data_IF_185715781263
#
_entry.id   IF_185715781263
#
_cell.length_a   1.000
_cell.length_b   1.000
_cell.length_c   1.000
_cell.angle_alpha   90.00
_cell.angle_beta   90.00
_cell.angle_gamma   90.00
#
_symmetry.space_group_name_H-M   'P 1'
#
loop_
_entity.id
_entity.type
_entity.pdbx_description
1 polymer ?
#
# COMPACT_ATOMS: atom_id res chain seq x y z
N UNK A 1 -2.76 60.70 -9.34
CA UNK A 1 -3.93 60.29 -8.27
C UNK A 1 -5.03 59.69 -9.19
N UNK A 2 -5.43 59.01 -9.01
CA UNK A 2 -6.88 58.37 -9.07
C UNK A 2 -7.07 56.95 -8.46
N UNK A 3 -7.18 56.83 -6.80
CA UNK A 3 -7.13 55.56 -6.23
C UNK A 3 -8.63 54.95 -6.44
N UNK A 4 -8.70 54.22 -6.84
CA UNK A 4 -10.40 53.55 -6.39
C UNK A 4 -9.56 51.93 -6.10
N UNK A 5 -9.70 52.12 -4.53
CA UNK A 5 -10.08 50.60 -3.87
C UNK A 5 -11.28 50.90 -3.82
N UNK A 6 -11.99 49.57 -4.39
CA UNK A 6 -13.00 48.78 -3.39
C UNK A 6 -13.50 47.29 -4.01
N UNK A 7 -13.09 46.44 -3.23
CA UNK A 7 -13.69 45.39 -2.58
C UNK A 7 -13.47 43.73 -3.13
N UNK A 8 -12.56 43.48 -2.42
CA UNK A 8 -13.27 41.99 -2.09
C UNK A 8 -14.39 41.03 -2.65
N UNK A 9 -13.97 39.75 -2.77
CA UNK A 9 -14.94 38.46 -3.05
C UNK A 9 -13.65 37.59 -3.23
N UNK A 10 -13.08 36.83 -2.05
CA UNK A 10 -12.11 35.90 -1.89
C UNK A 10 -13.53 34.86 -1.38
N UNK A 11 -13.91 34.31 -2.69
CA UNK A 11 -14.75 33.31 -2.59
C UNK A 11 -14.27 31.68 -2.35
N UNK A 12 -13.47 31.90 -1.43
CA UNK A 12 -12.86 30.35 -0.43
C UNK A 12 -14.05 29.41 -0.43
N UNK A 13 -14.71 28.65 -1.72
CA UNK A 13 -15.70 27.49 -1.77
C UNK A 13 -15.18 26.33 -1.55
N UNK A 14 -14.94 26.17 0.04
CA UNK A 14 -14.73 24.81 0.88
C UNK A 14 -16.04 23.48 0.66
N UNK A 15 -15.57 23.01 -0.12
CA UNK A 15 -16.86 22.36 -0.69
C UNK A 15 -16.34 21.00 0.22
N UNK A 16 -16.97 20.64 1.38
CA UNK A 16 -16.96 19.51 2.72
C UNK A 16 -17.56 18.38 1.96
N UNK A 17 -16.89 17.63 1.56
CA UNK A 17 -17.53 16.19 1.32
C UNK A 17 -17.49 15.26 2.68
N UNK A 18 -18.98 15.66 2.52
CA UNK A 18 -19.48 14.84 4.00
C UNK A 18 -19.94 13.27 3.13
N UNK A 19 -18.56 12.25 3.48
CA UNK A 19 -19.11 10.89 3.09
C UNK A 19 -20.07 10.54 4.23
N UNK A 20 -21.07 9.84 4.08
CA UNK A 20 -22.09 9.15 4.83
C UNK A 20 -21.49 7.85 5.08
N UNK A 21 -20.64 7.10 6.16
CA UNK A 21 -20.20 6.10 6.47
C UNK A 21 -21.44 4.76 7.52
N UNK A 22 -22.44 4.20 6.52
CA UNK A 22 -23.65 3.10 6.58
C UNK A 22 -22.25 2.33 7.18
N UNK A 23 -21.97 1.92 8.76
CA UNK A 23 -21.76 0.71 9.24
C UNK A 23 -22.42 -0.37 8.95
N UNK A 24 -22.69 -1.61 8.12
CA UNK A 24 -23.11 -2.72 8.16
C UNK A 24 -21.75 -3.31 8.33
N UNK A 25 -22.57 -4.56 9.56
CA UNK A 25 -21.39 -5.56 9.86
C UNK A 25 -21.07 -6.37 9.09
N UNK A 26 -19.52 -6.37 8.52
CA UNK A 26 -19.41 -7.93 8.34
C UNK A 26 -18.13 -8.77 8.99
N UNK A 27 -18.54 -10.06 9.43
CA UNK A 27 -17.48 -11.15 10.21
C UNK A 27 -16.52 -11.13 8.99
N UNK A 28 -15.27 -10.91 9.75
CA UNK A 28 -13.96 -12.23 9.37
C UNK A 28 -13.68 -12.02 7.95
N UNK A 29 -12.23 -11.07 8.11
CA UNK A 29 -11.50 -10.90 6.76
C UNK A 29 -10.40 -11.38 6.81
N UNK A 30 -10.04 -12.10 6.38
CA UNK A 30 -8.44 -13.21 6.66
C UNK A 30 -7.71 -11.79 5.51
N UNK A 31 -6.62 -11.34 5.89
CA UNK A 31 -5.76 -10.32 4.64
C UNK A 31 -4.51 -10.89 5.18
N UNK A 32 -4.17 -11.30 4.07
CA UNK A 32 -2.20 -11.34 3.55
C UNK A 32 -2.76 -11.60 1.78
N UNK A 33 -2.52 -10.33 1.13
CA UNK A 33 -2.94 -10.33 -0.11
C UNK A 33 -1.64 -10.23 -1.18
N UNK A 34 -0.54 -11.36 -1.01
CA UNK A 34 0.36 -11.28 -1.87
C UNK A 34 -0.09 -11.28 -3.23
N UNK A 35 0.62 -11.14 -4.82
CA UNK A 35 0.35 -10.95 -5.71
C UNK A 35 -0.74 -10.76 -5.90
N UNK A 36 -1.67 -9.31 -5.83
CA UNK A 36 -2.83 -8.83 -5.69
C UNK A 36 -2.45 -7.73 -6.80
N UNK A 37 -3.78 -7.14 -7.77
CA UNK A 37 -3.42 -6.20 -8.60
C UNK A 37 -4.68 -5.52 -8.17
N UNK A 38 -4.52 -4.07 -7.95
CA UNK A 38 -5.47 -2.80 -8.12
C UNK A 38 -5.52 -1.60 -8.44
N UNK A 39 -6.44 -1.13 -9.27
CA UNK A 39 -6.83 -0.43 -10.53
C UNK A 39 -7.34 0.74 -9.08
N UNK A 40 -6.40 2.23 -9.28
CA UNK A 40 -7.23 3.03 -8.84
C UNK A 40 -7.51 4.20 -10.09
N UNK A 41 -8.20 4.63 -9.30
CA UNK A 41 -8.87 6.22 -9.64
C UNK A 41 -8.69 7.08 -8.96
N UNK A 42 -8.13 8.36 -9.08
CA UNK A 42 -7.58 9.46 -8.13
C UNK A 42 -7.94 10.67 -8.61
N UNK A 43 -7.87 11.74 -7.74
CA UNK A 43 -8.44 13.08 -8.28
C UNK A 43 -7.92 13.82 -6.51
N UNK A 44 -7.24 15.03 -6.85
CA UNK A 44 -6.15 16.22 -6.09
C UNK A 44 -6.53 17.35 -6.22
N UNK A 45 -5.16 18.23 -5.63
CA UNK A 45 -4.81 19.35 -6.05
C UNK A 45 -3.36 19.11 -6.11
N UNK A 46 -2.99 19.52 -6.66
CA UNK A 46 -1.23 19.76 -7.36
C UNK A 46 -1.02 21.32 -7.27
N UNK A 47 0.13 21.64 -6.17
CA UNK A 47 0.84 23.02 -5.95
C UNK A 47 2.16 22.63 -6.75
N UNK A 48 2.26 23.44 -8.01
CA UNK A 48 3.09 23.51 -8.80
C UNK A 48 4.43 24.80 -7.72
N UNK A 49 6.10 24.38 -7.88
CA UNK A 49 6.47 25.31 -7.34
C UNK A 49 7.28 26.53 -8.42
N UNK A 50 7.47 27.76 -7.47
CA UNK A 50 7.17 28.73 -8.64
C UNK A 50 8.54 29.32 -9.74
N UNK A 51 9.18 28.16 -9.56
CA UNK A 51 10.58 28.14 -10.23
C UNK A 51 10.19 26.78 -11.41
N UNK A 52 9.36 25.96 -10.91
CA UNK A 52 9.02 25.10 -12.10
C UNK A 52 9.19 25.47 -13.76
N UNK A 53 9.26 26.64 -13.93
CA UNK A 53 9.11 26.63 -15.43
C UNK A 53 10.58 27.42 -15.54
N UNK A 54 11.58 27.82 -14.67
CA UNK A 54 12.52 28.29 -14.61
C UNK A 54 14.08 27.22 -15.73
N UNK A 55 14.01 27.66 -16.80
CA UNK A 55 14.75 27.19 -17.50
C UNK A 55 14.02 26.46 -19.15
N UNK A 56 13.03 26.83 -19.22
CA UNK A 56 11.63 26.69 -20.27
C UNK A 56 11.88 28.11 -21.00
N UNK A 57 11.21 28.28 -22.31
CA UNK A 57 10.95 29.52 -22.47
C UNK A 57 10.20 30.30 -22.19
N UNK A 58 9.13 30.01 -20.76
CA UNK A 58 8.36 30.59 -20.39
C UNK A 58 9.13 31.24 -18.37
N UNK A 59 10.35 31.33 -18.71
CA UNK A 59 11.08 32.07 -17.77
C UNK A 59 10.54 33.40 -16.93
N UNK A 60 10.06 33.53 -15.59
CA UNK A 60 9.30 34.66 -15.07
C UNK A 60 7.81 34.35 -15.53
N UNK A 61 7.34 33.06 -16.01
CA UNK A 61 5.76 33.00 -15.55
C UNK A 61 6.17 31.84 -14.35
N UNK A 62 4.68 31.77 -13.66
CA UNK A 62 4.37 30.38 -13.04
C UNK A 62 3.77 29.63 -13.28
N UNK A 63 3.31 28.34 -13.01
CA UNK A 63 1.57 27.90 -13.11
C UNK A 63 1.17 27.90 -12.00
N UNK A 64 -0.38 28.02 -12.28
CA UNK A 64 -1.32 28.31 -10.84
C UNK A 64 -1.41 26.64 -10.43
N UNK A 65 -2.42 26.44 -9.24
CA UNK A 65 -2.24 25.74 -8.13
C UNK A 65 -3.53 25.31 -9.51
N UNK A 66 -3.51 23.46 -9.11
CA UNK A 66 -4.43 22.94 -10.64
C UNK A 66 -5.24 21.58 -9.42
N UNK A 67 -6.38 21.13 -9.82
CA UNK A 67 -7.01 19.90 -9.89
C UNK A 67 -6.99 19.19 -10.78
N UNK A 68 -6.80 18.07 -10.38
CA UNK A 68 -6.40 16.88 -11.50
C UNK A 68 -6.52 15.62 -10.82
N UNK A 69 -5.99 14.75 -11.85
CA UNK A 69 -5.80 13.26 -11.43
C UNK A 69 -5.68 12.46 -12.46
N UNK A 70 -6.13 10.88 -11.96
CA UNK A 70 -5.73 10.03 -13.39
C UNK A 70 -6.10 8.88 -12.84
N UNK A 71 -5.29 7.93 -13.01
CA UNK A 71 -5.32 6.35 -12.87
C UNK A 71 -4.07 5.77 -12.33
N UNK A 72 -4.37 4.75 -11.69
CA UNK A 72 -3.20 4.07 -11.06
C UNK A 72 -3.10 2.57 -11.33
N UNK A 73 -2.04 1.29 -11.44
CA UNK A 73 -1.93 0.66 -11.20
C UNK A 73 -1.07 -0.38 -10.28
N UNK A 74 -1.58 -1.17 -9.51
CA UNK A 74 -0.93 -1.25 -8.57
C UNK A 74 -0.77 -2.58 -7.68
N UNK A 75 0.47 -3.34 -8.18
CA UNK A 75 0.61 -4.92 -7.43
C UNK A 75 1.27 -4.93 -5.94
N UNK A 76 0.69 -5.65 -5.19
CA UNK A 76 1.19 -6.21 -4.44
C UNK A 76 2.72 -7.44 -4.27
N UNK A 77 3.90 -6.89 -4.38
CA UNK A 77 4.37 -7.81 -4.40
C UNK A 77 4.50 -8.82 -3.31
N UNK A 78 4.63 -8.45 -1.75
CA UNK A 78 4.24 -9.11 -0.59
C UNK A 78 3.36 -8.34 0.64
N UNK A 79 3.05 -9.05 1.31
CA UNK A 79 2.75 -8.24 2.40
C UNK A 79 2.88 -6.89 2.90
N UNK A 80 4.02 -6.34 2.70
CA UNK A 80 4.50 -4.75 3.05
C UNK A 80 4.89 -4.02 1.85
N UNK A 81 5.73 -5.15 0.52
CA UNK A 81 6.19 -4.19 -0.81
C UNK A 81 4.98 -4.11 -1.71
N UNK A 82 4.85 -3.07 -2.42
CA UNK A 82 3.86 -2.70 -3.02
C UNK A 82 4.52 -2.24 -4.74
N UNK A 83 4.63 -1.92 -5.38
CA UNK A 83 4.63 -1.45 -6.99
C UNK A 83 3.59 -1.04 -7.28
N UNK A 84 3.72 0.45 -8.04
CA UNK A 84 2.12 1.25 -8.54
C UNK A 84 3.07 2.18 -9.47
N UNK A 85 2.40 1.78 -10.87
CA UNK A 85 2.52 2.83 -12.00
C UNK A 85 1.15 3.57 -11.97
N UNK A 86 1.36 4.80 -12.43
CA UNK A 86 0.52 6.21 -12.67
C UNK A 86 0.97 7.07 -12.80
N UNK A 87 -0.44 7.35 -13.33
CA UNK A 87 -0.83 8.31 -14.91
C UNK A 87 -1.87 9.57 -14.32
N UNK A 88 -1.50 10.75 -14.09
CA UNK A 88 -1.96 11.91 -13.84
C UNK A 88 -2.26 12.67 -14.87
N UNK A 89 -3.40 13.70 -14.90
CA UNK A 89 -3.37 14.58 -16.49
C UNK A 89 -4.11 16.26 -15.11
N UNK A 90 -3.71 17.05 -15.79
CA UNK A 90 -3.70 18.42 -15.38
C UNK A 90 -4.36 19.64 -16.16
N UNK A 91 -5.71 20.48 -15.94
CA UNK A 91 -5.02 21.56 -16.95
C UNK A 91 -4.73 22.49 -16.09
N UNK A 92 -4.21 23.51 -16.30
CA UNK A 92 -3.76 24.06 -15.71
C UNK A 92 -3.25 25.50 -16.10
N UNK A 93 -3.75 26.73 -15.80
CA UNK A 93 -3.36 27.81 -15.90
C UNK A 93 -2.47 28.35 -15.95
N UNK A 94 -1.96 29.43 -16.42
CA UNK A 94 -0.24 30.15 -16.59
C UNK A 94 -0.37 30.96 -16.12
N UNK A 95 -0.29 31.57 -14.79
CA UNK A 95 -0.05 32.85 -14.01
C UNK A 95 -0.24 34.20 -15.24
N UNK A 96 -0.49 35.28 -15.12
CA UNK A 96 -0.56 36.89 -15.57
C UNK A 96 -1.09 36.45 -17.28
N UNK A 97 -1.44 35.32 -17.54
CA UNK A 97 -1.77 35.05 -19.39
C UNK A 97 -3.71 34.59 -19.24
N UNK A 98 -4.15 34.40 -20.45
CA UNK A 98 -5.49 33.66 -20.62
C UNK A 98 -5.46 32.04 -21.42
N UNK A 99 -4.09 31.52 -20.83
CA UNK A 99 -3.90 30.50 -21.34
C UNK A 99 -3.36 29.15 -21.01
N UNK A 100 -4.00 27.96 -21.32
CA UNK A 100 -3.52 26.91 -20.50
C UNK A 100 -3.20 26.13 -21.14
N UNK A 101 -2.37 25.17 -20.07
CA UNK A 101 -0.99 24.13 -20.54
C UNK A 101 -1.90 22.46 -20.11
N UNK A 102 -2.13 21.54 -20.91
CA UNK A 102 -1.57 20.27 -20.38
C UNK A 102 -0.54 19.80 -20.13
N UNK A 103 -1.04 19.28 -18.56
CA UNK A 103 0.26 18.78 -17.72
C UNK A 103 -0.38 17.25 -17.49
N UNK A 104 0.75 16.19 -18.13
CA UNK A 104 0.75 14.76 -17.53
C UNK A 104 1.82 14.32 -16.81
N UNK A 105 1.30 13.62 -15.91
CA UNK A 105 2.54 13.18 -14.97
C UNK A 105 2.25 11.54 -15.34
N UNK A 106 3.42 11.14 -15.26
CA UNK A 106 4.01 9.52 -15.35
C UNK A 106 4.74 8.80 -14.01
N UNK A 107 4.77 8.36 -13.65
CA UNK A 107 5.38 7.87 -12.48
C UNK A 107 5.07 6.20 -11.71
N UNK A 108 5.94 5.82 -11.58
CA UNK A 108 6.72 4.22 -10.78
C UNK A 108 7.02 4.41 -9.35
N UNK A 109 6.38 3.68 -8.27
CA UNK A 109 6.49 3.80 -7.08
C UNK A 109 6.77 2.63 -6.54
N UNK A 110 7.55 2.47 -5.62
CA UNK A 110 7.74 1.25 -4.43
C UNK A 110 7.38 2.08 -3.27
N UNK A 111 6.24 1.36 -2.81
CA UNK A 111 5.45 1.36 -1.63
C UNK A 111 5.65 0.47 -0.83
N UNK A 112 6.00 1.11 0.69
CA UNK A 112 6.09 0.18 1.98
C UNK A 112 5.14 0.22 2.48
N UNK A 113 4.29 -0.81 3.22
CA UNK A 113 3.17 -1.00 3.54
C UNK A 113 2.77 -1.25 4.84
N UNK A 114 2.90 -0.41 6.10
CA UNK A 114 3.04 -0.79 7.64
C UNK A 114 2.33 -1.69 7.96
N UNK A 115 2.65 -2.68 8.56
CA UNK A 115 1.68 -3.89 9.26
C UNK A 115 1.12 -4.57 8.37
N UNK A 116 1.73 -4.87 7.37
CA UNK A 116 1.57 -5.68 6.23
C UNK A 116 -0.23 -5.12 5.27
N UNK A 117 -0.61 -6.11 4.08
CA UNK A 117 -1.75 -5.32 3.60
C UNK A 117 -2.99 -5.99 4.63
N UNK A 118 -3.35 -4.58 4.85
CA UNK A 118 -4.74 -4.66 6.40
C UNK A 118 -4.90 -5.78 7.39
N UNK A 119 -3.06 -6.41 7.44
CA UNK A 119 -3.14 -7.21 8.48
C UNK A 119 -3.79 -6.98 9.60
N UNK A 120 -4.46 -8.19 10.94
CA UNK A 120 -5.26 -8.04 11.97
C UNK A 120 -6.82 -7.58 11.66
N UNK A 121 -7.22 -7.30 13.03
CA UNK A 121 -8.45 -6.20 12.99
C UNK A 121 -8.74 -4.72 11.97
N UNK A 122 -8.03 -4.36 11.28
CA UNK A 122 -7.42 -2.98 10.89
C UNK A 122 -7.84 -2.92 10.20
N UNK A 123 -9.09 -1.97 9.41
CA UNK A 123 -9.62 -1.76 8.45
C UNK A 123 -9.01 -0.33 7.62
N UNK A 124 -7.56 -0.20 8.53
CA UNK A 124 -6.67 1.18 7.83
C UNK A 124 -5.40 0.53 8.04
N UNK A 125 -4.38 1.03 6.74
CA UNK A 125 -3.25 1.00 6.89
C UNK A 125 -2.75 2.04 5.89
N UNK A 126 -1.65 2.51 6.98
CA UNK A 126 -0.33 3.39 6.45
C UNK A 126 0.39 2.89 5.55
N UNK A 127 0.79 3.77 4.76
CA UNK A 127 2.29 3.65 4.40
C UNK A 127 2.97 4.87 3.50
N UNK A 128 4.01 4.33 3.05
CA UNK A 128 4.90 5.46 2.78
C UNK A 128 5.24 4.90 1.49
N UNK A 129 5.39 6.04 0.43
CA UNK A 129 6.19 5.76 -0.73
C UNK A 129 7.12 6.48 -1.28
N UNK A 130 8.28 5.76 -2.22
CA UNK A 130 9.35 6.69 -3.02
C UNK A 130 8.95 6.69 -4.30
N UNK A 131 9.18 6.72 -5.48
CA UNK A 131 9.45 6.44 -7.22
C UNK A 131 10.22 7.69 -7.69
N UNK A 132 9.77 7.23 -9.15
CA UNK A 132 10.57 8.27 -10.04
C UNK A 132 9.45 7.96 -11.57
N UNK A 133 9.79 9.08 -11.93
CA UNK A 133 9.05 9.62 -12.96
C UNK A 133 9.41 10.79 -14.05
N UNK A 134 8.40 11.28 -14.75
CA UNK A 134 8.70 12.30 -15.75
C UNK A 134 7.42 13.07 -15.42
N UNK A 135 7.34 14.32 -15.58
CA UNK A 135 6.22 15.29 -15.88
C UNK A 135 6.54 15.55 -17.82
N UNK A 136 5.39 15.66 -18.20
CA UNK A 136 5.22 15.94 -19.97
C UNK A 136 4.39 17.66 -19.66
N UNK A 137 4.86 19.09 -20.02
CA UNK A 137 4.38 19.85 -20.01
C UNK A 137 3.96 19.97 -21.98
N UNK A 138 2.83 20.27 -22.31
CA UNK A 138 2.39 20.14 -23.79
C UNK A 138 1.85 21.34 -23.95
N UNK A 139 2.40 22.00 -24.61
CA UNK A 139 2.12 23.43 -25.25
C UNK A 139 1.68 23.70 -26.96
N UNK A 140 0.56 22.84 -27.20
CA UNK A 140 0.16 23.30 -28.63
C UNK A 140 -0.03 24.49 -28.78
N UNK A 141 -0.13 25.61 -27.95
CA UNK A 141 -1.16 27.04 -27.92
C UNK A 141 0.55 27.92 -28.67
N UNK A 142 1.62 27.83 -28.33
CA UNK A 142 2.53 29.07 -29.12
C UNK A 142 2.92 28.67 -29.87
N UNK A 143 3.38 27.78 -30.94
CA UNK A 143 4.28 28.09 -31.85
C UNK A 143 5.31 27.67 -32.16
N UNK A 144 6.13 26.96 -31.13
CA UNK A 144 7.37 26.91 -30.86
C UNK A 144 7.97 25.71 -31.94
N UNK A 145 9.29 25.07 -32.33
CA UNK A 145 9.35 24.54 -32.99
C UNK A 145 10.30 23.40 -32.54
N UNK A 146 10.99 23.82 -31.48
CA UNK A 146 11.88 22.77 -30.57
C UNK A 146 11.35 22.60 -28.95
N UNK A 147 11.15 21.46 -28.92
CA UNK A 147 10.15 21.17 -27.66
C UNK A 147 11.79 20.46 -26.60
N UNK A 148 12.43 20.96 -26.11
CA UNK A 148 13.77 20.68 -25.71
C UNK A 148 13.54 20.40 -24.09
N UNK A 149 12.40 21.19 -23.77
CA UNK A 149 12.44 21.25 -21.79
C UNK A 149 10.61 20.66 -21.73
N UNK A 150 10.37 19.61 -22.84
CA UNK A 150 8.43 19.71 -22.47
C UNK A 150 8.55 18.34 -21.80
N UNK A 151 9.69 17.59 -21.18
CA UNK A 151 9.79 16.45 -20.57
C UNK A 151 10.88 16.81 -19.08
N UNK A 152 10.46 16.84 -18.00
CA UNK A 152 11.20 17.07 -17.02
C UNK A 152 11.50 15.44 -16.31
N UNK A 153 12.47 15.06 -15.41
CA UNK A 153 12.41 14.10 -14.48
C UNK A 153 12.21 14.40 -13.39
N UNK A 154 11.43 13.45 -12.92
CA UNK A 154 10.96 13.92 -11.42
C UNK A 154 11.45 12.65 -10.33
N UNK A 155 11.98 12.57 -9.23
CA UNK A 155 11.61 11.75 -8.14
C UNK A 155 10.40 12.02 -6.83
N UNK A 156 9.75 11.38 -6.18
CA UNK A 156 8.95 11.42 -5.60
C UNK A 156 8.82 10.75 -4.38
N UNK A 157 8.44 11.28 -3.36
CA UNK A 157 8.02 10.70 -1.86
C UNK A 157 7.08 11.05 -1.41
N UNK A 158 6.62 10.39 -0.67
CA UNK A 158 4.90 10.55 0.39
C UNK A 158 5.11 9.62 1.04
N UNK A 159 3.85 10.22 2.09
CA UNK A 159 2.99 8.84 2.56
C UNK A 159 1.25 9.18 2.66
N UNK A 160 0.91 7.92 2.77
CA UNK A 160 -0.37 7.69 2.97
C UNK A 160 -1.44 6.67 3.75
N UNK A 161 -2.61 6.75 3.51
CA UNK A 161 -3.37 5.68 4.13
C UNK A 161 -4.28 5.49 3.49
N UNK A 162 -4.60 3.62 3.52
CA UNK A 162 -5.68 3.01 2.63
C UNK A 162 -6.05 2.67 3.87
N UNK A 163 -8.12 2.33 3.07
CA UNK A 163 -9.17 2.37 4.33
C UNK A 163 -9.74 1.29 3.16
N UNK A 164 -9.91 0.23 3.92
CA UNK A 164 -10.99 -1.31 3.49
C UNK A 164 -12.13 -0.78 3.29
N UNK A 165 -12.72 -0.75 1.97
CA UNK A 165 -14.51 -0.70 2.38
C UNK A 165 -15.53 -1.74 2.37
N UNK A 166 -14.88 -2.85 1.79
CA UNK A 166 -15.30 -4.01 1.47
C UNK A 166 -14.01 -5.54 1.40
N UNK A 167 -14.42 -6.42 0.38
CA UNK A 167 -13.62 -7.39 -0.11
C UNK A 167 -12.53 -7.10 -1.45
N UNK A 168 -13.26 -5.84 -2.09
CA UNK A 168 -12.61 -5.31 -2.95
C UNK A 168 -12.33 -4.12 -3.43
N UNK A 169 -13.06 -3.66 -2.14
CA UNK A 169 -12.67 -2.26 -2.73
C UNK A 169 -11.89 -1.06 -1.34
N UNK A 170 -11.46 0.08 -1.84
CA UNK A 170 -10.59 0.46 -0.82
C UNK A 170 -10.40 1.96 -1.14
N UNK A 171 -10.64 2.95 -0.30
CA UNK A 171 -10.01 4.27 -0.30
C UNK A 171 -8.65 4.28 -0.01
N UNK A 172 -8.10 5.52 -0.42
CA UNK A 172 -6.71 5.87 -0.56
C UNK A 172 -6.73 7.22 -0.36
N UNK A 173 -5.86 7.81 1.00
CA UNK A 173 -5.49 9.24 0.49
C UNK A 173 -4.56 9.46 0.40
N UNK A 174 -3.69 9.97 -0.27
CA UNK A 174 -1.89 10.47 -0.40
C UNK A 174 -2.27 11.87 -0.36
N UNK A 175 -0.63 12.16 0.40
CA UNK A 175 0.54 13.43 0.44
C UNK A 175 1.87 12.79 -0.04
N UNK A 176 2.15 13.49 -1.35
CA UNK A 176 3.48 13.46 -2.03
C UNK A 176 3.91 15.37 -2.31
N UNK A 177 5.28 15.06 -2.03
CA UNK A 177 6.54 16.09 -2.74
C UNK A 177 6.82 14.81 -4.56
N UNK A 178 7.12 15.81 -4.97
CA UNK A 178 7.69 16.22 -6.24
C UNK A 178 8.96 16.79 -6.57
N UNK A 179 9.94 16.33 -6.40
CA UNK A 179 11.48 16.94 -6.72
C UNK A 179 12.23 16.69 -8.25
N UNK A 180 11.83 17.93 -8.75
CA UNK A 180 12.66 18.07 -10.04
C UNK A 180 14.27 17.74 -9.77
N UNK A 181 14.52 16.70 -10.75
CA UNK A 181 15.98 16.67 -11.20
C UNK A 181 17.08 17.09 -11.87
N UNK A 182 16.65 18.13 -12.91
CA UNK A 182 17.30 18.50 -13.56
C UNK A 182 16.98 20.21 -13.08
N UNK A 183 16.30 20.79 -12.76
CA UNK A 183 15.83 22.08 -12.38
C UNK A 183 15.85 22.51 -11.16
N UNK A 184 15.60 21.47 -10.55
CA UNK A 184 15.40 21.34 -9.17
C UNK A 184 13.83 21.69 -8.57
N UNK A 185 12.89 22.40 -7.32
CA UNK A 185 11.85 22.69 -7.34
C UNK A 185 11.04 21.29 -6.30
N UNK A 186 10.18 22.02 -5.72
CA UNK A 186 9.38 20.59 -4.98
C UNK A 186 7.99 20.86 -5.02
N UNK A 187 7.39 20.38 -5.76
CA UNK A 187 5.89 20.12 -5.74
C UNK A 187 5.69 19.63 -4.79
N UNK A 188 4.09 20.00 -4.72
CA UNK A 188 3.13 19.26 -3.47
C UNK A 188 1.70 18.27 -4.31
N UNK A 189 1.84 17.13 -4.09
CA UNK A 189 -0.03 16.66 -4.49
C UNK A 189 -0.17 16.11 -3.23
N UNK A 190 -1.49 16.66 -3.11
CA UNK A 190 -2.80 16.23 -2.34
C UNK A 190 -3.73 15.42 -2.93
N UNK A 191 -4.19 13.96 -2.69
CA UNK A 191 -5.14 13.34 -3.63
C UNK A 191 -5.72 12.39 -2.72
N UNK A 192 -7.15 11.99 -3.06
CA UNK A 192 -8.12 10.70 -3.00
C UNK A 192 -8.46 10.17 -4.01
N UNK A 193 -7.94 8.22 -3.51
CA UNK A 193 -8.85 7.27 -4.67
C UNK A 193 -9.08 6.40 -4.38
N UNK A 194 -10.14 6.06 -5.01
CA UNK A 194 -10.78 4.53 -5.26
C UNK A 194 -9.97 3.45 -6.04
N UNK A 195 -10.15 2.54 -5.05
CA UNK A 195 -9.24 1.19 -5.71
C UNK A 195 -10.08 0.12 -5.34
N UNK A 196 -10.18 -0.58 -6.85
CA UNK A 196 -11.07 -1.54 -6.83
C UNK A 196 -9.49 -3.18 -7.18
N UNK A 197 -9.60 -3.88 -6.26
CA UNK A 197 -8.80 -5.01 -5.85
C UNK A 197 -9.23 -6.21 -7.14
N UNK A 198 -8.52 -7.28 -7.65
CA UNK A 198 -8.86 -8.14 -8.56
C UNK A 198 -7.71 -9.10 -7.38
N UNK A 199 -8.12 -10.14 -6.73
CA UNK A 199 -7.73 -11.29 -5.77
C UNK A 199 -7.92 -12.48 -7.33
N UNK A 200 -7.30 -13.35 -7.73
CA UNK A 200 -7.53 -14.31 -8.24
C UNK A 200 -7.42 -14.95 -7.08
N UNK A 201 -8.04 -15.93 -6.26
CA UNK A 201 -7.90 -16.78 -5.17
C UNK A 201 -6.79 -16.81 -4.61
N UNK A 202 -6.31 -15.93 -3.77
CA UNK A 202 -5.03 -15.71 -3.26
C UNK A 202 -5.27 -16.77 -1.93
N UNK A 203 -4.56 -18.33 -1.87
CA UNK A 203 -4.28 -19.41 -1.62
C UNK A 203 -3.35 -18.60 -0.44
N UNK A 204 -2.97 -18.27 0.69
CA UNK A 204 -2.15 -17.67 1.65
C UNK A 204 -1.10 -18.16 1.62
N UNK A 205 -0.11 -17.60 1.68
CA UNK A 205 1.30 -19.01 0.97
C UNK A 205 1.38 -20.24 2.40
N UNK A 206 1.98 -20.73 2.06
CA UNK A 206 2.23 -22.23 3.03
C UNK A 206 3.36 -22.47 3.14
N UNK A 207 4.52 -21.56 3.97
CA UNK A 207 5.81 -21.45 4.00
C UNK A 207 6.60 -22.89 3.81
N UNK A 208 6.12 -23.93 4.93
CA UNK A 208 6.60 -25.05 5.01
C UNK A 208 6.00 -26.34 4.62
N UNK A 209 4.67 -25.91 3.70
CA UNK A 209 4.30 -27.10 3.12
C UNK A 209 3.23 -28.00 3.97
N UNK A 210 3.18 -27.69 5.02
CA UNK A 210 2.39 -28.39 5.95
C UNK A 210 0.85 -28.83 5.66
N UNK A 211 0.23 -28.01 4.95
CA UNK A 211 -0.97 -27.77 4.79
C UNK A 211 -1.97 -26.44 5.41
N UNK A 212 -1.22 -25.76 6.54
CA UNK A 212 -1.49 -24.84 7.36
C UNK A 212 -1.24 -23.25 6.80
N UNK A 213 -1.81 -22.36 6.69
CA UNK A 213 -1.58 -21.26 6.18
C UNK A 213 -0.50 -20.52 7.01
N UNK A 214 1.13 -19.89 6.54
CA UNK A 214 1.99 -19.46 7.81
C UNK A 214 1.17 -18.18 8.20
N UNK A 215 0.45 -17.43 7.81
CA UNK A 215 -0.35 -16.69 8.50
C UNK A 215 -1.39 -17.01 9.62
N UNK A 216 -1.49 -18.11 9.75
CA UNK A 216 -2.32 -18.80 11.19
C UNK A 216 -1.12 -19.84 11.60
N UNK A 217 0.02 -20.51 11.04
CA UNK A 217 0.69 -21.55 11.21
C UNK A 217 1.40 -21.15 12.33
N UNK A 218 1.28 -21.89 13.74
CA UNK A 218 2.14 -21.70 14.68
C UNK A 218 3.48 -22.02 14.99
N UNK A 219 3.48 -23.02 14.15
CA UNK A 219 4.91 -23.88 13.61
C UNK A 219 5.82 -23.70 12.56
N UNK A 220 6.21 -22.47 12.05
CA UNK A 220 6.06 -22.41 11.02
C UNK A 220 7.77 -23.17 10.20
N UNK A 221 7.40 -24.65 10.73
CA UNK A 221 8.66 -25.60 10.08
C UNK A 221 8.28 -26.82 10.76
N UNK A 222 7.10 -26.94 10.47
CA UNK A 222 6.36 -28.62 10.48
C UNK A 222 7.10 -29.58 9.26
N UNK A 223 7.83 -30.10 9.18
CA UNK A 223 8.14 -31.45 8.02
C UNK A 223 6.80 -31.17 6.98
N UNK A 224 6.63 -31.74 5.63
CA UNK A 224 5.97 -31.34 4.65
C UNK A 224 5.70 -32.63 4.94
N UNK A 225 4.20 -32.95 4.86
CA UNK A 225 2.89 -34.69 5.04
C UNK A 225 3.44 -35.04 6.14
N UNK A 226 4.03 -34.57 7.38
CA UNK A 226 3.30 -34.77 8.87
C UNK A 226 1.91 -34.48 8.96
N UNK A 227 1.14 -34.67 9.87
CA UNK A 227 -0.57 -34.37 10.30
C UNK A 227 0.06 -33.13 11.32
N UNK A 228 -0.94 -32.34 11.20
CA UNK A 228 -1.18 -31.49 11.88
C UNK A 228 -2.63 -31.17 12.20
N UNK A 229 -2.20 -29.98 13.52
CA UNK A 229 -3.49 -29.50 14.23
C UNK A 229 -3.79 -28.09 13.31
N UNK A 230 -4.72 -27.61 13.57
CA UNK A 230 -5.94 -25.95 13.18
C UNK A 230 -4.50 -25.17 13.30
N UNK A 231 -3.51 -25.02 14.06
CA UNK A 231 -2.49 -24.44 14.13
C UNK A 231 -0.94 -24.82 14.09
N UNK A 232 -1.26 -25.45 12.60
CA UNK A 232 0.29 -25.76 12.00
C UNK A 232 0.83 -26.90 12.76
N UNK A 233 0.91 -27.28 14.12
CA UNK A 233 1.49 -27.78 14.81
C UNK A 233 1.42 -28.95 14.82
N UNK A 234 2.56 -30.16 15.11
CA UNK A 234 2.72 -31.36 14.15
C UNK A 234 1.53 -31.90 15.90
N UNK A 235 0.67 -33.10 15.86
CA UNK A 235 -0.35 -33.72 16.55
C UNK A 235 1.07 -34.35 17.89
N UNK A 236 0.39 -34.46 18.90
CA UNK A 236 1.08 -34.59 19.99
C UNK A 236 -0.24 -35.80 20.82
N UNK A 237 0.12 -36.64 20.65
CA UNK A 237 -1.84 -37.27 21.43
C UNK A 237 -1.63 -37.78 22.48
N UNK A 238 -0.25 -38.20 23.02
CA UNK A 238 -0.62 -38.21 24.84
C UNK A 238 0.31 -37.63 25.82
N UNK A 239 0.67 -36.02 24.72
CA UNK A 239 1.25 -34.84 25.41
C UNK A 239 1.71 -34.70 26.52
N UNK A 240 3.30 -35.69 26.25
CA UNK A 240 4.56 -35.77 27.21
C UNK A 240 5.41 -34.60 26.30
N UNK A 241 5.00 -34.16 25.01
CA UNK A 241 6.30 -33.19 24.81
C UNK A 241 6.79 -33.51 22.92
N UNK A 242 6.92 -34.71 22.97
CA UNK A 242 7.34 -35.53 21.46
C UNK A 242 6.36 -35.60 20.53
N UNK A 243 6.28 -34.71 19.04
CA UNK A 243 5.51 -35.29 18.21
C UNK A 243 5.10 -36.82 17.84
N UNK A 244 3.78 -36.87 17.52
CA UNK A 244 3.36 -38.84 17.22
C UNK A 244 4.36 -39.14 16.11
N UNK A 245 5.02 -38.12 15.28
CA UNK A 245 5.62 -38.84 13.97
C UNK A 245 7.65 -38.77 14.66
N UNK A 246 7.93 -38.47 15.39
CA UNK A 246 9.41 -38.55 16.43
C UNK A 246 8.87 -39.77 17.59
N UNK A 247 7.62 -39.87 17.99
CA UNK A 247 7.80 -40.60 19.39
C UNK A 247 8.08 -42.16 18.97
N UNK A 248 8.59 -43.07 20.15
CA UNK A 248 8.03 -44.38 19.84
C UNK A 248 7.40 -44.95 20.95
N UNK A 249 7.58 -44.17 21.67
CA UNK A 249 6.71 -44.74 23.36
C UNK A 249 4.94 -43.85 23.02
N UNK A 250 3.88 -44.01 21.99
CA UNK A 250 2.53 -43.73 22.10
C UNK A 250 1.69 -43.51 22.90
N UNK A 251 2.27 -43.86 24.01
CA UNK A 251 1.07 -44.62 25.37
C UNK A 251 1.81 -44.13 26.55
N UNK A 252 2.98 -42.47 26.70
CA UNK A 252 3.31 -42.22 27.88
C UNK A 252 2.22 -41.64 28.79
N UNK A 253 2.14 -41.85 29.88
CA UNK A 253 1.55 -41.14 30.93
C UNK A 253 1.84 -39.84 31.21
N UNK A 254 0.49 -39.23 30.74
CA UNK A 254 0.84 -37.63 30.64
C UNK A 254 1.24 -37.41 32.34
N UNK A 255 2.20 -36.16 32.58
CA UNK A 255 3.27 -35.98 32.88
C UNK A 255 4.66 -36.67 34.06
N UNK A 256 4.78 -37.67 32.94
CA UNK A 256 5.47 -38.74 32.90
C UNK A 256 6.87 -37.91 32.20
N UNK A 257 8.35 -38.23 33.02
CA UNK A 257 9.76 -37.16 31.83
C UNK A 257 10.08 -38.38 30.74
N UNK A 258 10.47 -37.88 29.81
CA UNK A 258 10.32 -38.44 28.51
C UNK A 258 11.65 -38.23 28.06
N UNK A 259 12.67 -39.02 27.41
CA UNK A 259 13.44 -38.48 26.39
C UNK A 259 12.75 -37.96 24.84
N UNK A 260 14.25 -38.07 24.80
CA UNK A 260 13.95 -37.55 23.02
C UNK A 260 13.55 -38.64 22.11
N UNK A 261 13.13 -39.26 22.50
CA UNK A 261 12.42 -40.62 21.77
C UNK A 261 11.11 -40.73 22.46
N UNK A 262 10.31 -40.00 22.82
CA UNK A 262 8.66 -39.88 23.45
C UNK A 262 9.01 -41.09 24.85
N UNK A 263 10.21 -41.44 25.26
CA UNK A 263 10.33 -42.43 26.14
C UNK A 263 10.39 -42.53 27.54
N UNK A 264 9.62 -43.06 28.71
CA UNK A 264 10.26 -42.65 30.16
C UNK A 264 11.45 -43.16 30.63
N UNK A 265 12.52 -42.57 30.91
CA UNK A 265 13.94 -42.89 31.63
C UNK A 265 13.65 -44.30 32.65
N UNK A 266 12.76 -43.88 32.97
CA UNK A 266 12.34 -45.12 34.44
C UNK A 266 11.51 -46.30 33.88
N UNK A 267 11.40 -47.33 33.92
CA UNK A 267 10.59 -48.20 33.76
C UNK A 267 9.47 -48.45 34.69
N UNK A 268 7.76 -47.34 34.01
CA UNK A 268 7.28 -47.37 34.37
C UNK A 268 6.29 -48.53 34.78
N UNK A 269 5.95 -48.86 35.85
CA UNK A 269 4.85 -50.22 36.60
C UNK A 269 3.39 -49.37 36.43
N UNK A 270 2.72 -49.85 35.62
CA UNK A 270 1.17 -49.06 35.91
C UNK A 270 0.53 -49.45 37.14
N UNK A 271 0.45 -48.60 37.59
CA UNK A 271 -0.33 -48.29 39.31
C UNK A 271 0.52 -48.26 40.13
N UNK A 272 1.89 -47.63 40.05
CA UNK A 272 2.90 -47.13 41.08
C UNK A 272 2.88 -45.61 40.70
N UNK A 273 2.67 -44.91 41.68
CA UNK A 273 2.07 -43.59 41.81
C UNK A 273 2.73 -42.92 42.76
N UNK A 274 3.85 -43.83 43.45
CA UNK A 274 4.76 -43.34 44.31
C UNK A 274 6.38 -42.74 44.33
N UNK A 275 6.31 -42.41 42.84
CA UNK A 275 7.73 -41.37 42.57
C UNK A 275 7.18 -40.07 42.18
#
# INVERSE_FOLDING_TARGET
MYKNDRNRNTAATYAALTAALLVGGAQVATADQEGTLTLYLNGGQYWFDEDRLSGTPYIGYELEDSAGGGFGFGYNVTDRWAVEGVYDYFSVNVEDTREDVSVQNYHLDLMYQFAGQFCGNYDWQPYVVVGAGEIRINEDSFGYPDNWHARQTMVNFGAGIKYRLGPRWQLRGDARGFQGVEEGGLDGFVSLAIGYQWTDEVTPRDWDGDGVYSNIDQCPQTPVGIDVDARGCPLDSDGDGVPDYMDQCPATPMGMAVNEDGCPREPYTPGDFSK
#
